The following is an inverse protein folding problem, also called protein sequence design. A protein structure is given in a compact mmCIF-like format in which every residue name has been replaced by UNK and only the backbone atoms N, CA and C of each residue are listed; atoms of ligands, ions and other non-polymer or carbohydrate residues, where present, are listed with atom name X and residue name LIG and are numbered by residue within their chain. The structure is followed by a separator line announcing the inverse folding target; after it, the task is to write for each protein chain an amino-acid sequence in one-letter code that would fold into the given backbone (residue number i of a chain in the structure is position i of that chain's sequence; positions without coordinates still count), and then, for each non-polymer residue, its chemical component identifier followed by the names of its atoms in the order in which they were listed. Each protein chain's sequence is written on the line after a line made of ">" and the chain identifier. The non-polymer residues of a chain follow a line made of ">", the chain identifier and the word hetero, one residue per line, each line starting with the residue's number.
data_IF_674960214859
#
_entry.id   IF_674960214859
#
_cell.length_a   1.000
_cell.length_b   1.000
_cell.length_c   1.000
_cell.angle_alpha   90.00
_cell.angle_beta   90.00
_cell.angle_gamma   90.00
#
_symmetry.space_group_name_H-M   'P 1'
#
loop_
_entity.id
_entity.type
_entity.pdbx_description
1 polymer ?
#
# COMPACT_ATOMS: atom_id res chain seq x y z
N UNK A 1 8.41 -14.84 16.18
CA UNK A 1 9.81 -14.58 15.82
C UNK A 1 10.32 -15.99 15.63
N UNK A 2 10.26 -16.72 16.64
CA UNK A 2 10.92 -18.15 17.02
C UNK A 2 10.10 -19.13 15.89
N UNK A 3 8.74 -18.84 15.90
CA UNK A 3 7.86 -19.92 14.67
C UNK A 3 8.24 -19.74 13.64
N UNK A 4 8.92 -18.53 13.25
CA UNK A 4 8.99 -17.85 11.73
C UNK A 4 10.36 -18.77 11.33
N UNK A 5 11.28 -18.94 12.36
CA UNK A 5 12.69 -19.08 12.36
C UNK A 5 12.73 -20.67 12.58
N UNK A 6 11.97 -21.30 13.25
CA UNK A 6 12.09 -22.50 13.33
C UNK A 6 11.84 -24.04 12.39
N UNK A 7 11.03 -23.05 10.84
CA UNK A 7 10.53 -23.76 9.94
C UNK A 7 11.47 -23.33 8.93
N UNK A 8 12.61 -22.19 8.76
CA UNK A 8 13.13 -21.73 7.99
C UNK A 8 14.16 -22.60 7.64
N UNK A 9 14.40 -23.10 6.37
CA UNK A 9 15.71 -23.52 5.41
C UNK A 9 16.41 -22.46 5.05
N UNK A 10 17.54 -22.11 5.11
CA UNK A 10 18.49 -20.74 4.43
C UNK A 10 17.84 -19.64 4.79
N UNK A 11 17.57 -19.00 5.75
CA UNK A 11 17.20 -17.97 6.01
C UNK A 11 17.92 -16.65 4.99
N UNK A 12 17.02 -16.02 4.26
CA UNK A 12 17.97 -14.83 3.28
C UNK A 12 17.59 -13.45 3.69
N UNK A 13 16.30 -13.52 3.99
CA UNK A 13 15.20 -11.83 4.19
C UNK A 13 14.64 -12.41 5.05
N UNK A 14 14.22 -11.14 6.98
CA UNK A 14 12.71 -10.97 7.24
C UNK A 14 11.94 -9.89 6.53
N UNK A 15 10.97 -10.01 6.52
CA UNK A 15 10.24 -8.77 6.39
C UNK A 15 9.04 -9.06 7.44
N UNK A 16 9.81 -7.73 8.32
CA UNK A 16 8.95 -7.24 9.80
C UNK A 16 8.01 -6.43 9.51
N UNK A 17 6.39 -6.67 10.00
CA UNK A 17 5.60 -5.43 9.68
C UNK A 17 5.30 -5.60 11.55
N UNK A 18 4.89 -4.45 12.02
CA UNK A 18 4.40 -4.19 13.75
C UNK A 18 3.25 -3.15 13.88
N UNK A 19 2.50 -3.36 14.66
CA UNK A 19 1.86 -2.16 15.09
C UNK A 19 2.60 -1.19 15.68
N UNK A 20 2.17 0.06 15.39
CA UNK A 20 2.66 1.49 16.10
C UNK A 20 2.81 1.42 17.47
N UNK A 21 2.68 0.27 18.33
CA UNK A 21 2.04 0.79 19.51
C UNK A 21 3.62 0.01 20.32
N UNK A 22 4.57 -0.12 19.94
CA UNK A 22 6.07 -0.61 20.29
C UNK A 22 6.71 0.85 20.50
N UNK A 23 7.84 0.91 21.19
CA UNK A 23 9.14 1.84 20.82
C UNK A 23 9.80 1.43 20.06
N UNK A 24 10.19 2.01 19.13
CA UNK A 24 10.37 2.07 17.40
C UNK A 24 11.98 1.39 17.60
N UNK A 25 13.19 1.82 18.83
CA UNK A 25 14.14 1.51 19.11
C UNK A 25 14.34 0.64 19.68
N UNK A 26 13.45 0.39 20.35
CA UNK A 26 13.58 -0.78 21.39
C UNK A 26 12.93 -2.41 20.50
N UNK A 27 12.04 -2.25 19.58
CA UNK A 27 11.78 -2.98 18.55
C UNK A 27 12.73 -3.56 17.63
N UNK A 28 13.53 -2.60 17.13
CA UNK A 28 14.47 -2.42 16.27
C UNK A 28 15.88 -3.68 16.47
N UNK A 29 15.71 -3.28 17.72
CA UNK A 29 17.00 -4.07 18.81
C UNK A 29 16.34 -5.33 18.91
N UNK A 30 15.66 -5.30 20.02
CA UNK A 30 15.08 -6.80 20.06
C UNK A 30 14.79 -7.48 18.79
N UNK A 31 14.52 -7.35 17.26
CA UNK A 31 14.34 -8.04 16.27
C UNK A 31 15.30 -8.24 15.52
N UNK A 32 16.25 -7.76 15.87
CA UNK A 32 18.01 -7.41 15.42
C UNK A 32 18.25 -9.03 16.49
N UNK A 33 18.46 -8.63 17.48
CA UNK A 33 18.94 -9.70 18.78
C UNK A 33 18.54 -10.86 18.51
N UNK A 34 16.60 -11.34 17.96
CA UNK A 34 15.94 -12.54 17.45
C UNK A 34 16.34 -12.90 16.27
N UNK A 35 16.65 -12.46 15.01
CA UNK A 35 17.29 -12.82 14.00
C UNK A 35 18.70 -12.89 13.57
N UNK A 36 19.31 -12.48 14.41
CA UNK A 36 20.74 -12.70 14.40
C UNK A 36 21.40 -11.89 13.42
N UNK A 37 22.01 -12.86 12.61
CA UNK A 37 22.80 -12.20 11.30
C UNK A 37 21.38 -12.25 9.81
N UNK A 38 20.37 -12.19 10.17
CA UNK A 38 19.23 -12.82 9.36
C UNK A 38 18.60 -11.12 8.61
N UNK A 39 18.89 -10.67 7.56
CA UNK A 39 18.59 -8.90 6.99
C UNK A 39 17.30 -9.28 7.09
N UNK A 40 16.85 -7.81 7.33
CA UNK A 40 15.50 -7.52 7.47
C UNK A 40 15.63 -5.98 7.76
N UNK A 41 14.13 -5.94 7.16
CA UNK A 41 13.14 -4.64 7.02
C UNK A 41 12.07 -4.44 6.97
N UNK A 42 11.28 -3.29 7.19
CA UNK A 42 9.75 -3.75 7.72
C UNK A 42 9.25 -1.89 7.34
N UNK A 43 8.15 -1.91 8.64
CA UNK A 43 7.01 -0.91 8.87
C UNK A 43 6.21 -0.80 9.91
N UNK A 44 5.93 0.40 10.58
CA UNK A 44 4.97 0.33 11.45
C UNK A 44 3.44 0.11 10.29
N UNK A 45 2.70 -0.34 11.25
CA UNK A 45 1.05 -0.14 10.46
C UNK A 45 -0.20 -0.04 11.05
N UNK A 46 -1.09 -0.22 11.15
CA UNK A 46 -2.60 0.43 12.11
C UNK A 46 -2.61 -1.33 12.56
N UNK A 47 -2.61 -2.27 11.70
CA UNK A 47 -2.78 -3.92 12.25
C UNK A 47 -2.05 -5.03 11.45
N UNK A 48 -1.64 -5.97 11.96
CA UNK A 48 -1.39 -6.87 11.00
C UNK A 48 -1.66 -8.39 11.28
N UNK A 49 -1.25 -9.02 10.32
CA UNK A 49 -1.87 -10.87 10.12
C UNK A 49 -1.14 -11.35 9.81
N UNK A 50 -1.19 -12.80 10.45
CA UNK A 50 -0.66 -14.20 9.71
C UNK A 50 -1.68 -15.19 9.03
N UNK A 51 -1.77 -15.53 7.98
CA UNK A 51 -2.74 -16.51 7.82
C UNK A 51 -4.21 -15.64 8.12
N UNK A 52 -4.90 -16.35 8.95
CA UNK A 52 -6.55 -16.07 9.52
C UNK A 52 -6.27 -14.95 10.70
N UNK A 53 -4.89 -15.06 11.13
CA UNK A 53 -5.06 -14.30 12.54
C UNK A 53 -4.64 -13.12 12.66
N UNK A 54 -5.33 -11.88 13.21
CA UNK A 54 -4.92 -10.29 13.12
C UNK A 54 -4.74 -9.88 14.26
N UNK A 55 -3.34 -9.03 14.63
CA UNK A 55 -3.38 -8.59 15.63
C UNK A 55 -3.70 -7.15 15.63
N UNK A 56 -4.12 -6.44 16.22
CA UNK A 56 -4.22 -4.93 16.54
C UNK A 56 -2.97 -4.47 17.74
N UNK A 57 -2.30 -5.68 18.28
CA UNK A 57 -1.44 -5.24 19.01
C UNK A 57 -0.17 -6.29 18.83
N UNK A 58 1.00 -5.78 17.98
CA UNK A 58 1.88 -7.55 17.37
C UNK A 58 2.83 -6.91 16.54
N UNK A 59 3.58 -7.71 16.00
CA UNK A 59 4.48 -8.19 15.21
C UNK A 59 4.15 -9.50 14.10
N UNK A 60 4.08 -9.27 12.79
CA UNK A 60 4.26 -10.38 12.11
C UNK A 60 5.71 -10.33 11.12
N UNK A 61 6.56 -11.61 10.88
CA UNK A 61 7.45 -12.14 10.78
C UNK A 61 7.48 -12.76 9.16
N UNK A 62 7.77 -12.41 8.00
CA UNK A 62 7.81 -13.13 7.09
C UNK A 62 8.94 -13.59 7.08
N UNK A 63 9.88 -14.80 6.42
CA UNK A 63 10.71 -15.22 6.34
C UNK A 63 11.26 -15.87 4.99
N UNK A 64 11.47 -15.00 4.35
CA UNK A 64 11.93 -15.93 2.82
C UNK A 64 13.27 -16.44 2.60
N UNK A 65 13.21 -17.62 2.20
CA UNK A 65 14.39 -18.75 2.55
C UNK A 65 14.44 -19.29 1.04
N UNK A 66 16.00 -19.69 0.95
CA UNK A 66 16.16 -20.27 -0.20
C UNK A 66 17.62 -20.05 -1.11
N UNK A 67 18.41 -20.82 -1.52
CA UNK A 67 20.09 -20.46 -2.33
C UNK A 67 19.07 -19.69 -3.77
N UNK A 68 18.08 -20.15 -4.16
CA UNK A 68 17.87 -19.00 -5.41
C UNK A 68 17.39 -17.34 -5.36
N UNK A 69 17.53 -17.15 -3.85
CA UNK A 69 16.98 -15.64 -3.35
C UNK A 69 18.18 -14.75 -3.29
N UNK A 70 18.07 -13.51 -4.19
CA UNK A 70 18.87 -12.07 -3.65
C UNK A 70 18.23 -11.36 -3.72
N UNK A 71 18.73 -10.44 -2.26
CA UNK A 71 17.82 -9.00 -1.86
C UNK A 71 19.05 -8.00 -1.82
N UNK A 72 18.41 -6.58 -1.97
CA UNK A 72 18.87 -5.64 -1.14
C UNK A 72 17.91 -4.97 -0.80
N UNK A 73 18.51 -4.24 0.32
CA UNK A 73 17.87 -3.19 1.09
C UNK A 73 18.39 -1.77 0.87
N UNK A 74 17.22 -0.67 0.49
CA UNK A 74 17.35 0.80 0.16
C UNK A 74 17.31 1.31 1.10
N UNK A 75 17.74 2.67 2.07
CA UNK A 75 16.69 3.43 2.88
C UNK A 75 17.19 4.97 2.43
N UNK A 76 16.06 5.51 2.59
CA UNK A 76 16.51 7.19 2.29
C UNK A 76 15.43 7.80 3.33
N UNK A 77 15.85 9.31 3.92
CA UNK A 77 15.13 10.28 4.94
C UNK A 77 14.74 10.94 4.09
N UNK A 78 13.49 11.90 4.95
CA UNK A 78 13.32 13.26 4.37
C UNK A 78 12.27 13.33 3.03
N UNK A 79 11.79 12.41 3.68
CA UNK A 79 10.60 12.09 2.61
C UNK A 79 9.47 13.82 2.45
N UNK A 80 9.65 14.50 3.57
CA UNK A 80 8.85 15.38 3.00
C UNK A 80 9.22 16.59 2.76
N UNK A 81 11.02 16.81 1.92
CA UNK A 81 11.35 17.88 2.06
C UNK A 81 11.24 17.30 0.21
N UNK A 82 11.64 15.89 -0.09
CA UNK A 82 11.47 15.68 -1.69
C UNK A 82 11.08 14.51 -1.53
N UNK A 83 10.25 13.49 -1.46
CA UNK A 83 9.61 12.05 -1.60
C UNK A 83 10.20 11.53 -2.80
N UNK A 84 10.19 12.43 -4.13
CA UNK A 84 11.25 11.70 -5.06
C UNK A 84 12.62 11.66 -5.04
N UNK A 85 13.19 12.26 -4.73
CA UNK A 85 15.04 12.28 -4.30
C UNK A 85 14.70 10.85 -3.45
N UNK A 86 14.23 10.69 -2.26
CA UNK A 86 14.23 10.18 -1.37
C UNK A 86 13.68 8.11 -1.95
N UNK A 87 12.63 8.08 -3.11
CA UNK A 87 12.50 7.41 -3.85
C UNK A 87 13.60 6.35 -5.08
N UNK A 88 14.03 7.66 -5.18
CA UNK A 88 15.48 7.49 -6.57
C UNK A 88 16.41 6.76 -5.37
N UNK A 89 16.81 7.25 -4.17
CA UNK A 89 17.70 7.31 -3.20
C UNK A 89 17.21 5.55 -2.25
N UNK A 90 16.39 5.58 -2.02
CA UNK A 90 16.29 4.16 -1.32
C UNK A 90 16.08 2.89 -2.57
N UNK A 91 15.49 3.70 -3.91
CA UNK A 91 15.99 2.36 -4.79
C UNK A 91 16.89 2.20 -5.47
N UNK A 92 18.04 2.55 -5.65
CA UNK A 92 19.16 2.93 -6.24
C UNK A 92 19.98 2.30 -4.83
N UNK A 93 20.04 2.35 -3.50
CA UNK A 93 20.66 1.57 -2.92
C UNK A 93 20.29 0.21 -2.75
N UNK A 94 18.75 0.02 -2.80
CA UNK A 94 18.17 -1.29 -3.09
C UNK A 94 19.06 -2.46 -3.60
N UNK A 95 19.11 -1.64 -4.90
CA UNK A 95 19.48 -2.25 -6.34
C UNK A 95 21.15 -2.33 -6.82
N UNK A 96 21.81 -1.99 -5.72
CA UNK A 96 23.25 -1.79 -5.95
C UNK A 96 24.00 -3.03 -6.03
N UNK A 97 23.56 -3.89 -4.63
CA UNK A 97 23.89 -5.13 -4.48
C UNK A 97 23.23 -6.32 -5.35
N UNK A 98 22.23 -5.83 -6.27
CA UNK A 98 21.69 -6.73 -7.46
C UNK A 98 22.44 -6.94 -8.67
N UNK A 99 21.97 -7.56 -9.92
CA UNK A 99 22.56 -7.63 -10.87
C UNK A 99 21.73 -6.37 -11.77
N UNK A 100 22.71 -4.87 -12.07
CA UNK A 100 21.81 -4.08 -12.95
C UNK A 100 20.74 -4.60 -14.24
N UNK A 101 21.18 -5.60 -14.74
CA UNK A 101 20.11 -6.12 -15.57
C UNK A 101 19.61 -8.10 -14.45
N UNK A 102 18.42 -7.84 -15.11
CA UNK A 102 18.05 -8.94 -14.04
C UNK A 102 18.18 -10.32 -15.39
N UNK A 103 18.93 -11.69 -14.98
CA UNK A 103 19.09 -12.69 -15.63
C UNK A 103 18.08 -13.46 -15.90
N UNK A 104 18.35 -13.69 -17.07
CA UNK A 104 16.88 -14.83 -18.09
C UNK A 104 16.73 -16.08 -16.71
N UNK A 105 15.50 -15.75 -16.78
CA UNK A 105 15.21 -16.65 -15.70
C UNK A 105 15.00 -16.15 -14.30
N UNK A 106 15.08 -15.36 -14.31
CA UNK A 106 15.18 -14.42 -12.84
C UNK A 106 13.79 -13.64 -12.87
N UNK A 107 13.26 -13.20 -11.92
CA UNK A 107 12.25 -12.37 -11.85
C UNK A 107 12.73 -11.16 -10.25
N UNK A 108 12.13 -9.91 -10.50
CA UNK A 108 12.66 -9.29 -9.52
C UNK A 108 11.32 -8.36 -8.92
N UNK A 109 11.01 -8.38 -7.74
CA UNK A 109 9.70 -7.59 -7.13
C UNK A 109 10.69 -6.74 -6.17
N UNK A 110 9.80 -5.27 -6.37
CA UNK A 110 10.42 -4.45 -4.88
C UNK A 110 8.93 -4.21 -4.01
N UNK A 111 9.30 -3.77 -3.11
CA UNK A 111 8.28 -3.61 -1.97
C UNK A 111 8.45 -2.23 -1.57
N UNK A 112 8.08 -1.05 -1.34
CA UNK A 112 7.86 -0.36 -1.27
C UNK A 112 7.04 -0.09 0.11
N UNK A 113 8.14 0.57 1.54
CA UNK A 113 7.06 1.15 2.28
C UNK A 113 7.74 2.61 2.57
N UNK A 114 6.72 3.12 2.27
CA UNK A 114 6.77 4.79 1.88
C UNK A 114 6.30 5.55 3.71
N UNK A 115 6.73 6.80 4.47
CA UNK A 115 6.03 7.51 5.04
C UNK A 115 4.90 8.27 4.28
N UNK A 116 3.89 8.80 5.00
CA UNK A 116 2.70 8.95 4.39
C UNK A 116 2.71 9.98 4.80
N UNK A 117 3.12 10.12 6.28
CA UNK A 117 2.57 11.17 7.14
C UNK A 117 3.13 12.44 6.07
N UNK A 118 4.25 12.72 5.49
CA UNK A 118 4.41 13.62 4.54
C UNK A 118 3.66 14.38 3.63
N UNK A 119 2.54 13.15 2.96
CA UNK A 119 1.65 13.80 1.90
C UNK A 119 3.04 13.73 0.75
N UNK A 120 4.08 12.59 0.48
CA UNK A 120 4.55 12.59 -0.51
C UNK A 120 5.29 11.02 -1.12
N UNK A 121 4.19 10.14 -0.18
CA UNK A 121 4.14 8.98 -0.81
C UNK A 121 4.33 8.54 -2.25
N UNK A 122 3.31 9.10 -2.96
CA UNK A 122 3.30 9.02 -4.46
C UNK A 122 4.56 9.46 -5.19
N UNK A 123 5.03 10.64 -4.88
CA UNK A 123 6.25 10.78 -5.50
C UNK A 123 7.57 10.00 -5.12
N UNK A 124 7.66 9.05 -3.80
CA UNK A 124 8.50 8.20 -3.38
C UNK A 124 8.04 6.86 -4.63
N UNK A 125 7.19 6.70 -4.83
CA UNK A 125 6.75 5.42 -5.73
C UNK A 125 7.03 6.12 -6.98
N UNK A 126 7.10 7.50 -7.85
CA UNK A 126 7.43 7.85 -9.21
C UNK A 126 8.90 7.77 -9.00
N UNK A 127 9.91 8.22 -7.57
CA UNK A 127 11.25 8.27 -7.62
C UNK A 127 11.69 6.32 -7.58
N UNK A 128 10.78 6.06 -7.17
CA UNK A 128 11.32 4.30 -7.48
C UNK A 128 11.21 3.98 -8.51
N UNK A 129 10.17 3.92 -9.20
CA UNK A 129 9.94 3.61 -10.77
C UNK A 129 11.18 4.06 -11.82
N UNK A 130 11.28 5.23 -11.47
CA UNK A 130 12.39 5.77 -12.52
C UNK A 130 13.75 5.41 -12.24
N UNK A 131 14.40 4.74 -11.43
CA UNK A 131 15.17 3.75 -11.08
C UNK A 131 15.06 2.52 -11.43
N UNK A 132 13.93 1.93 -11.02
CA UNK A 132 13.76 0.26 -11.17
C UNK A 132 12.89 0.10 -12.21
N UNK A 133 12.27 0.39 -13.11
CA UNK A 133 11.70 0.57 -14.03
C UNK A 133 10.49 -0.24 -14.35
N UNK A 134 9.41 -0.80 -15.24
CA UNK A 134 8.74 -1.03 -15.25
C UNK A 134 8.66 -2.99 -15.38
N UNK A 135 9.37 -3.31 -15.49
CA UNK A 135 9.94 -4.93 -15.53
C UNK A 135 9.51 -5.85 -14.29
N UNK A 136 9.40 -5.05 -13.28
CA UNK A 136 9.78 -5.31 -11.81
C UNK A 136 8.29 -5.48 -11.36
N UNK A 137 8.10 -6.46 -10.47
CA UNK A 137 6.78 -6.63 -9.64
C UNK A 137 6.66 -5.47 -8.68
N UNK A 138 5.98 -4.35 -8.67
CA UNK A 138 5.86 -3.05 -7.51
C UNK A 138 4.91 -3.89 -6.24
N UNK A 139 4.94 -3.87 -5.23
CA UNK A 139 3.93 -4.00 -3.54
C UNK A 139 4.75 -3.20 -2.84
N UNK A 140 3.84 -2.38 -1.86
CA UNK A 140 4.01 -1.90 -0.85
C UNK A 140 2.56 -1.68 0.14
N UNK A 141 2.93 -0.60 0.71
CA UNK A 141 2.18 0.66 1.44
C UNK A 141 3.20 1.78 2.55
N UNK A 142 1.92 2.37 2.78
CA UNK A 142 2.20 3.70 3.70
C UNK A 142 2.66 2.95 5.21
N UNK A 143 3.62 3.14 5.69
CA UNK A 143 3.59 3.33 7.20
C UNK A 143 2.73 3.98 8.07
N UNK A 144 2.24 3.95 8.97
CA UNK A 144 1.66 4.64 9.95
C UNK A 144 1.46 3.80 11.40
N UNK A 145 0.43 4.46 12.22
CA UNK A 145 -0.13 3.96 13.33
C UNK A 145 -1.43 3.87 13.17
N UNK A 146 -1.99 3.52 14.25
CA UNK A 146 -3.19 3.22 15.28
C UNK A 146 -4.65 4.35 14.60
N UNK A 147 -4.38 4.70 13.22
CA UNK A 147 -5.37 5.71 12.53
C UNK A 147 -5.23 7.21 13.45
N UNK A 148 -4.43 7.51 14.22
CA UNK A 148 -4.21 8.54 14.51
C UNK A 148 -3.22 9.83 13.94
N UNK A 149 -2.66 9.05 12.82
CA UNK A 149 -1.78 9.84 11.72
C UNK A 149 -0.77 10.69 12.40
N UNK A 150 -0.45 10.33 13.47
CA UNK A 150 0.70 11.36 14.33
C UNK A 150 1.75 10.79 14.01
N UNK A 151 2.20 9.28 14.27
CA UNK A 151 3.74 8.47 14.22
C UNK A 151 3.29 7.27 12.84
N UNK A 152 4.76 7.52 12.80
CA UNK A 152 5.20 5.88 11.40
C UNK A 152 6.62 5.82 11.60
N UNK A 153 6.92 4.45 11.46
CA UNK A 153 8.45 4.50 11.20
C UNK A 153 8.43 3.55 10.00
N UNK A 154 9.86 3.43 9.64
CA UNK A 154 10.18 2.19 8.76
C UNK A 154 11.23 1.73 9.13
N UNK A 155 11.57 0.41 8.74
CA UNK A 155 12.92 -0.21 9.64
C UNK A 155 13.66 -0.61 8.62
N UNK A 156 15.34 -0.56 9.02
CA UNK A 156 16.12 -1.10 7.67
C UNK A 156 17.23 -0.82 8.62
N UNK A 157 18.04 -1.27 8.28
CA UNK A 157 19.64 -1.64 9.08
C UNK A 157 19.46 -1.53 10.44
N UNK A 158 18.76 -2.64 11.25
CA UNK A 158 18.87 -2.44 13.10
C UNK A 158 18.51 -0.95 13.17
N UNK A 159 17.96 -0.20 12.50
CA UNK A 159 17.17 1.20 12.93
C UNK A 159 16.07 1.37 12.57
N UNK A 160 15.26 2.48 13.42
CA UNK A 160 13.76 3.16 12.58
C UNK A 160 14.47 4.22 12.31
N UNK A 161 13.60 4.83 11.18
CA UNK A 161 13.14 5.23 10.15
C UNK A 161 12.62 6.47 10.52
N UNK A 162 11.90 8.01 10.81
CA UNK A 162 10.95 8.44 10.57
C UNK A 162 11.01 9.67 9.70
N UNK A 163 9.86 9.79 8.86
CA UNK A 163 10.15 10.84 7.22
C UNK A 163 10.87 9.79 6.47
N UNK A 164 10.83 8.67 6.41
CA UNK A 164 11.59 7.77 5.34
C UNK A 164 11.08 6.97 4.60
N UNK A 165 11.53 6.76 3.52
CA UNK A 165 11.29 5.38 2.57
C UNK A 165 12.09 4.27 2.67
N UNK A 166 11.58 3.13 2.69
CA UNK A 166 12.18 1.62 2.36
C UNK A 166 12.13 0.89 1.28
N UNK A 167 12.99 0.49 0.72
CA UNK A 167 12.90 -0.18 -0.71
C UNK A 167 13.37 -1.35 -0.50
N UNK A 168 12.68 -2.72 -0.92
CA UNK A 168 13.29 -4.13 -0.68
C UNK A 168 13.14 -4.60 -1.83
N UNK A 169 14.00 -5.05 -2.62
CA UNK A 169 14.00 -5.49 -3.98
C UNK A 169 14.28 -6.77 -3.73
N UNK A 170 14.17 -7.64 -4.82
CA UNK A 170 13.89 -9.47 -4.62
C UNK A 170 14.22 -9.85 -5.74
N UNK A 171 15.14 -10.56 -6.05
CA UNK A 171 15.56 -11.00 -6.87
C UNK A 171 15.24 -13.17 -7.18
N UNK A 172 14.47 -14.00 -7.87
CA UNK A 172 14.66 -14.91 -7.26
C UNK A 172 14.16 -15.56 -8.75
N UNK A 173 14.15 -16.98 -9.06
CA UNK A 173 14.02 -17.87 -10.15
C UNK A 173 12.66 -18.25 -10.41
N UNK A 174 12.16 -18.18 -8.65
CA UNK A 174 10.45 -18.36 -9.34
C UNK A 174 9.66 -17.23 -9.56
N UNK A 175 8.82 -17.60 -10.23
CA UNK A 175 8.43 -16.19 -10.41
C UNK A 175 6.78 -15.35 -9.19
N UNK A 176 7.17 -13.96 -9.38
CA UNK A 176 7.04 -13.36 -8.54
C UNK A 176 5.77 -12.21 -9.51
N UNK A 177 4.47 -12.13 -8.55
CA UNK A 177 3.60 -11.15 -9.08
C UNK A 177 2.87 -10.60 -7.75
N UNK A 178 1.80 -9.48 -8.71
CA UNK A 178 0.64 -8.36 -7.91
C UNK A 178 0.15 -8.32 -8.66
N UNK A 179 -1.67 -8.22 -7.21
CA UNK A 179 -2.62 -8.49 -7.48
C UNK A 179 -3.27 -7.38 -6.71
N UNK A 180 -3.40 -5.86 -7.42
CA UNK A 180 -4.33 -5.06 -6.80
C UNK A 180 -5.90 -4.92 -7.76
N UNK A 181 -6.49 -4.28 -6.49
CA UNK A 181 -8.03 -4.04 -6.94
C UNK A 181 -8.53 -3.47 -5.65
N UNK A 182 -9.73 -2.17 -5.63
CA UNK A 182 -10.11 -1.65 -4.80
C UNK A 182 -11.63 -1.58 -4.38
N UNK A 183 -12.28 -2.33 -5.56
CA UNK A 183 -13.51 -2.83 -5.66
C UNK A 183 -14.79 -1.73 -5.27
N UNK A 184 -14.37 -0.21 -5.45
CA UNK A 184 -15.69 0.78 -5.70
C UNK A 184 -16.28 0.87 -7.07
N UNK A 185 -17.13 1.55 -7.16
CA UNK A 185 -18.10 2.19 -8.76
C UNK A 185 -17.97 3.23 -8.23
N UNK A 186 -18.19 3.75 -10.04
CA UNK A 186 -18.62 5.12 -9.95
C UNK A 186 -19.87 5.09 -9.78
N UNK A 187 -20.22 6.17 -9.10
CA UNK A 187 -21.29 6.96 -7.91
C UNK A 187 -22.16 7.93 -8.76
N UNK A 188 -21.09 8.96 -9.66
CA UNK A 188 -21.78 10.02 -10.00
C UNK A 188 -21.17 10.29 -12.05
N UNK A 189 -21.52 11.38 -12.37
CA UNK A 189 -20.92 12.26 -13.34
C UNK A 189 -18.95 12.60 -13.27
N UNK A 190 -18.20 12.30 -14.40
CA UNK A 190 -16.53 12.80 -14.03
C UNK A 190 -17.01 14.45 -13.68
N UNK A 191 -15.91 14.76 -13.18
CA UNK A 191 -15.61 16.30 -12.84
C UNK A 191 -14.07 16.71 -12.73
N UNK A 192 -14.22 17.39 -13.63
CA UNK A 192 -12.70 18.05 -14.00
C UNK A 192 -11.95 18.68 -12.82
N UNK A 193 -11.00 18.53 -12.32
CA UNK A 193 -9.64 19.18 -11.20
C UNK A 193 -9.74 20.19 -12.16
N UNK A 194 -10.35 21.66 -11.52
CA UNK A 194 -9.83 23.07 -12.50
C UNK A 194 -9.04 23.84 -11.43
N UNK A 195 -8.54 23.42 -9.90
CA UNK A 195 -7.29 24.31 -9.14
C UNK A 195 -7.34 22.75 -8.06
N UNK A 196 -6.67 22.59 -7.91
CA UNK A 196 -5.74 21.89 -6.87
C UNK A 196 -4.01 22.52 -6.66
N UNK A 197 -3.98 21.79 -5.38
CA UNK A 197 -2.29 22.24 -4.48
C UNK A 197 -2.12 20.77 -3.95
N UNK A 198 -1.19 20.29 -4.36
CA UNK A 198 -0.78 18.88 -4.06
C UNK A 198 -2.51 17.93 -3.80
N UNK A 199 -2.81 17.63 -2.10
CA UNK A 199 -3.67 16.78 -1.90
C UNK A 199 -5.20 18.14 -1.71
N UNK A 200 -5.05 19.08 -2.02
CA UNK A 200 -6.14 19.83 -1.45
C UNK A 200 -6.87 20.57 -3.09
N UNK A 201 -8.20 19.56 -2.85
CA UNK A 201 -9.12 20.28 -4.48
C UNK A 201 -9.78 21.69 -4.23
N UNK A 202 -9.62 22.22 -4.47
CA UNK A 202 -10.28 24.26 -3.92
C UNK A 202 -11.63 23.84 -5.31
N UNK A 203 -11.10 23.72 -6.49
CA UNK A 203 -12.28 23.57 -7.42
C UNK A 203 -12.47 22.77 -8.30
N UNK A 204 -13.54 22.08 -8.39
CA UNK A 204 -14.19 20.85 -9.58
C UNK A 204 -15.02 21.85 -10.47
N UNK A 205 -15.14 21.69 -11.94
CA UNK A 205 -15.95 22.27 -12.81
C UNK A 205 -15.86 24.08 -12.47
N UNK A 206 -14.89 24.31 -12.05
CA UNK A 206 -14.35 25.94 -11.82
C UNK A 206 -15.54 26.60 -10.68
N UNK A 207 -15.86 25.41 -9.98
CA UNK A 207 -16.85 25.80 -8.44
C UNK A 207 -16.00 25.18 -7.78
N UNK A 208 -16.14 25.81 -6.13
CA UNK A 208 -16.26 24.62 -4.48
C UNK A 208 -16.15 24.01 -5.14
N UNK A 209 -14.77 23.21 -4.76
CA UNK A 209 -14.77 21.61 -5.12
C UNK A 209 -16.04 20.75 -4.25
N UNK A 210 -16.18 20.57 -2.99
CA UNK A 210 -17.30 20.37 -2.00
C UNK A 210 -18.60 20.33 -2.96
N UNK A 211 -19.14 22.21 -3.12
CA UNK A 211 -20.29 21.67 -4.31
C UNK A 211 -20.87 21.06 -4.97
N UNK A 212 -19.24 20.47 -5.50
CA UNK A 212 -19.83 19.88 -7.27
C UNK A 212 -19.87 18.18 -6.91
N UNK A 213 -19.27 18.08 -5.50
CA UNK A 213 -19.29 16.65 -4.32
C UNK A 213 -20.96 16.31 -4.39
N UNK A 214 -21.46 17.40 -3.46
CA UNK A 214 -22.69 17.61 -3.21
C UNK A 214 -23.74 17.59 -4.26
N UNK A 215 -23.78 18.19 -5.62
CA UNK A 215 -23.93 17.41 -6.43
C UNK A 215 -24.56 16.46 -7.07
N UNK A 216 -23.29 16.02 -6.78
CA UNK A 216 -22.77 14.04 -7.65
C UNK A 216 -24.01 13.33 -6.28
N UNK A 217 -23.52 13.79 -5.14
CA UNK A 217 -24.58 12.98 -4.03
C UNK A 217 -26.05 13.27 -4.31
N UNK A 218 -26.48 14.40 -4.52
CA UNK A 218 -28.08 14.80 -4.57
C UNK A 218 -28.85 14.32 -5.92
N UNK A 219 -27.83 13.96 -6.91
CA UNK A 219 -28.21 13.34 -8.24
C UNK A 219 -28.56 11.84 -7.92
N UNK A 220 -28.12 11.53 -6.90
CA UNK A 220 -28.49 10.17 -6.03
C UNK A 220 -29.38 10.18 -5.53
N UNK A 221 -29.81 10.96 -4.91
CA UNK A 221 -31.07 11.55 -3.40
C UNK A 221 -30.62 11.22 -2.08
N UNK A 222 -28.76 11.53 -2.61
CA UNK A 222 -28.37 11.56 -0.91
C UNK A 222 -28.43 12.89 -0.87
N UNK A 223 -28.44 13.55 0.83
CA UNK A 223 -27.52 14.83 1.06
C UNK A 223 -26.84 14.80 2.40
N UNK A 224 -25.76 15.69 2.05
CA UNK A 224 -24.33 15.67 2.51
C UNK A 224 -23.63 17.18 2.77
N UNK A 225 -23.96 17.11 4.31
CA UNK A 225 -23.45 18.41 5.05
C UNK A 225 -22.33 18.50 5.18
N UNK A 226 -21.33 19.43 5.37
CA UNK A 226 -20.12 19.74 5.84
C UNK A 226 -19.88 18.53 6.87
N UNK A 227 -20.40 19.08 7.66
CA UNK A 227 -20.26 17.84 8.74
C UNK A 227 -20.34 16.37 9.11
N UNK A 228 -21.22 16.19 8.32
CA UNK A 228 -21.40 14.63 7.87
C UNK A 228 -20.68 13.79 6.57
N UNK A 229 -19.73 15.02 6.15
CA UNK A 229 -18.67 14.93 4.76
C UNK A 229 -17.83 13.63 5.26
N UNK A 230 -17.30 13.61 6.28
CA UNK A 230 -16.32 13.13 6.29
C UNK A 230 -17.00 11.13 6.75
N UNK A 231 -17.90 10.93 7.37
CA UNK A 231 -18.88 9.85 7.52
C UNK A 231 -18.96 8.98 6.11
N UNK A 232 -19.74 10.19 5.17
CA UNK A 232 -20.19 9.60 3.61
C UNK A 232 -19.29 9.33 2.96
N UNK A 233 -18.22 10.44 2.88
CA UNK A 233 -16.68 9.95 1.76
C UNK A 233 -16.10 8.97 1.88
N UNK A 234 -15.98 8.30 3.46
CA UNK A 234 -15.88 7.02 3.88
C UNK A 234 -16.24 5.77 2.61
N UNK A 235 -17.55 5.21 2.36
CA UNK A 235 -17.87 4.87 1.35
C UNK A 235 -18.33 5.66 0.18
N UNK A 236 -17.54 7.03 0.01
CA UNK A 236 -18.01 7.77 -1.60
C UNK A 236 -16.58 8.08 -1.88
N UNK A 237 -15.42 7.90 -1.69
CA UNK A 237 -14.14 8.79 -2.08
C UNK A 237 -13.96 8.94 -3.88
N UNK A 238 -13.05 9.55 -4.17
CA UNK A 238 -12.66 10.33 -5.29
C UNK A 238 -11.82 8.99 -6.29
N UNK A 239 -12.62 8.89 -7.48
CA UNK A 239 -11.63 7.78 -8.52
C UNK A 239 -11.18 8.60 -9.34
N UNK A 240 -9.95 8.48 -9.61
CA UNK A 240 -9.25 9.07 -10.57
C UNK A 240 -9.29 8.11 -12.00
N UNK A 241 -9.89 8.37 -13.22
CA UNK A 241 -10.14 7.18 -14.27
C UNK A 241 -8.53 7.01 -14.99
N UNK A 242 -8.37 5.66 -14.94
CA UNK A 242 -7.08 5.33 -15.82
C UNK A 242 -7.92 4.80 -17.25
N UNK A 243 -6.97 4.88 -17.99
CA UNK A 243 -7.19 4.54 -19.61
C UNK A 243 -7.65 2.62 -19.71
N UNK A 244 -7.27 2.20 -18.65
CA UNK A 244 -7.87 1.09 -18.84
C UNK A 244 -9.39 0.58 -18.02
N UNK A 245 -10.12 1.64 -17.75
CA UNK A 245 -11.42 1.38 -17.69
C UNK A 245 -11.54 1.59 -15.53
N UNK A 246 -10.33 1.35 -15.19
CA UNK A 246 -10.07 1.49 -13.68
C UNK A 246 -10.05 2.92 -13.29
N UNK A 247 -9.78 2.72 -11.44
CA UNK A 247 -10.00 3.95 -11.17
C UNK A 247 -8.65 4.09 -10.19
N UNK A 248 -8.20 4.92 -9.67
CA UNK A 248 -6.91 5.61 -8.77
C UNK A 248 -7.60 5.71 -7.47
N UNK A 249 -8.18 5.15 -6.63
CA UNK A 249 -9.00 5.97 -5.76
C UNK A 249 -8.15 6.91 -4.10
N UNK A 250 -8.61 8.08 -4.13
CA UNK A 250 -8.17 9.45 -3.63
C UNK A 250 -9.55 9.45 -2.51
N UNK A 251 -8.94 9.21 -1.11
CA UNK A 251 -9.41 9.09 0.23
C UNK A 251 -9.73 11.02 0.46
N UNK A 252 -11.02 11.59 0.95
CA UNK A 252 -11.21 12.51 0.74
C UNK A 252 -11.35 12.72 2.54
N UNK A 253 -10.56 13.32 3.57
CA UNK A 253 -10.45 13.06 4.96
C UNK A 253 -11.36 14.55 5.69
N UNK A 254 -11.20 15.12 4.71
CA UNK A 254 -12.05 16.64 4.83
C UNK A 254 -12.37 17.78 4.17
N UNK A 255 -13.44 18.32 4.60
CA UNK A 255 -13.70 19.25 3.93
C UNK A 255 -13.70 20.60 4.67
N UNK A 256 -13.13 21.73 4.08
CA UNK A 256 -12.66 23.19 4.50
C UNK A 256 -13.89 24.31 4.72
N UNK A 257 -13.72 24.94 5.60
CA UNK A 257 -15.06 26.30 5.28
C UNK A 257 -15.26 26.88 3.60
N UNK A 258 -14.53 26.92 3.27
CA UNK A 258 -14.33 27.45 1.65
C UNK A 258 -14.97 26.29 0.62
N UNK A 259 -14.99 25.41 0.97
CA UNK A 259 -15.40 23.94 0.62
C UNK A 259 -14.27 22.90 -0.47
N UNK A 260 -12.83 23.15 0.40
CA UNK A 260 -11.86 22.51 -0.47
C UNK A 260 -12.25 21.19 0.14
N UNK A 261 -11.74 20.23 -0.98
CA UNK A 261 -11.71 19.00 -0.48
C UNK A 261 -10.08 18.70 -0.22
N UNK A 262 -9.92 17.98 0.94
CA UNK A 262 -8.29 17.50 1.30
C UNK A 262 -8.04 16.00 1.37
N UNK A 263 -7.69 15.42 0.55
CA UNK A 263 -7.33 14.23 0.01
C UNK A 263 -6.16 13.28 1.02
N UNK A 264 -5.94 12.34 1.01
CA UNK A 264 -4.90 11.19 1.37
C UNK A 264 -4.07 11.17 -0.03
N UNK A 265 -2.96 11.64 -0.18
CA UNK A 265 -2.51 11.78 -1.63
C UNK A 265 -2.82 12.52 -2.36
N UNK A 266 -2.18 12.97 -3.15
CA UNK A 266 -2.06 14.20 -4.49
C UNK A 266 -3.19 13.35 -5.67
N UNK A 267 -3.72 14.66 -5.78
CA UNK A 267 -4.66 15.00 -7.07
C UNK A 267 -3.88 15.86 -8.80
N UNK A 268 -4.03 14.98 -9.42
CA UNK A 268 -3.20 15.69 -10.44
C UNK A 268 -3.91 16.93 -11.06
N UNK A 269 -3.17 17.88 -11.12
CA UNK A 269 -3.89 18.97 -11.74
C UNK A 269 -4.75 18.70 -13.43
N UNK A 270 -6.27 19.32 -13.33
CA UNK A 270 -6.50 19.14 -14.76
C UNK A 270 -7.01 17.75 -14.82
N UNK A 271 -7.16 16.45 -14.28
CA UNK A 271 -7.65 15.45 -14.18
C UNK A 271 -9.14 15.45 -13.74
N UNK A 272 -10.05 14.54 -14.69
CA UNK A 272 -10.87 14.06 -13.80
C UNK A 272 -11.00 13.48 -12.83
N UNK A 273 -11.80 14.13 -12.17
CA UNK A 273 -12.27 12.68 -10.93
C UNK A 273 -14.35 12.47 -10.81
N UNK A 274 -14.70 11.12 -10.18
CA UNK A 274 -15.61 10.68 -10.09
C UNK A 274 -15.81 10.32 -8.79
N UNK A 275 -17.31 10.79 -8.03
CA UNK A 275 -17.34 10.22 -7.03
C UNK A 275 -17.67 8.54 -7.00
N UNK A 276 -17.12 8.15 -6.61
CA UNK A 276 -17.28 6.86 -6.14
C UNK A 276 -18.28 6.07 -4.94
N UNK A 277 -18.46 5.38 -5.30
CA UNK A 277 -19.32 4.11 -3.84
C UNK A 277 -18.56 2.72 -4.01
N UNK A 278 -18.69 2.58 -2.25
CA UNK A 278 -18.08 1.39 -1.94
C UNK A 278 -19.14 0.57 -0.97
N UNK A 279 -19.37 -0.42 -1.12
CA UNK A 279 -20.12 -1.42 -0.11
C UNK A 279 -19.31 -2.27 0.34
N UNK A 280 -19.42 -3.57 1.19
CA UNK A 280 -18.90 -4.56 1.67
C UNK A 280 -18.44 -5.92 0.82
N UNK A 281 -19.99 -6.09 -0.09
CA UNK A 281 -19.81 -6.84 -1.04
C UNK A 281 -18.75 -6.79 -1.83
N UNK A 282 -18.43 -5.27 -2.27
CA UNK A 282 -17.38 -4.73 -3.17
C UNK A 282 -16.27 -4.75 -2.98
N UNK A 283 -15.65 -4.53 -1.63
CA UNK A 283 -14.40 -4.86 -0.98
C UNK A 283 -14.20 -6.51 -1.04
N UNK A 284 -14.80 -7.13 -0.30
CA UNK A 284 -14.51 -8.55 -0.14
C UNK A 284 -14.40 -9.01 -1.75
N UNK A 285 -15.19 -8.72 -2.38
CA UNK A 285 -14.81 -8.94 -3.79
C UNK A 285 -13.09 -8.46 -4.62
N UNK A 286 -12.97 -7.22 -4.30
CA UNK A 286 -11.44 -7.00 -4.97
C UNK A 286 -10.23 -7.72 -3.55
N UNK A 287 -10.57 -8.52 -2.65
CA UNK A 287 -9.58 -9.04 -1.64
C UNK A 287 -9.50 -10.06 -2.69
N UNK A 288 -11.17 -11.02 -2.99
CA UNK A 288 -10.72 -12.06 -3.31
C UNK A 288 -10.09 -12.31 -5.04
N UNK A 289 -10.41 -10.93 -6.15
CA UNK A 289 -9.70 -10.86 -7.13
C UNK A 289 -8.50 -10.45 -6.79
N UNK A 290 -7.87 -9.33 -6.21
CA UNK A 290 -6.20 -9.25 -5.99
C UNK A 290 -5.86 -10.58 -5.64
N UNK A 291 -6.14 -11.56 -4.86
CA UNK A 291 -5.48 -12.83 -4.46
C UNK A 291 -5.28 -13.36 -5.89
N UNK A 292 -6.89 -13.90 -6.32
CA UNK A 292 -7.01 -14.64 -7.97
C UNK A 292 -5.79 -14.11 -8.88
N UNK A 293 -5.40 -12.49 -8.84
CA UNK A 293 -4.78 -12.05 -10.35
C UNK A 293 -3.39 -12.27 -9.86
N UNK A 294 -3.25 -11.98 -8.56
CA UNK A 294 -1.31 -12.40 -8.18
C UNK A 294 -1.27 -13.91 -8.49
N UNK A 295 -2.05 -14.72 -7.63
CA UNK A 295 -1.80 -16.21 -8.18
C UNK A 295 -1.77 -16.50 -9.18
N UNK A 296 -3.12 -16.32 -10.59
CA UNK A 296 -2.85 -16.92 -12.04
C UNK A 296 -1.52 -15.97 -12.11
N UNK A 297 -1.33 -14.59 -12.13
CA UNK A 297 -0.28 -14.44 -12.77
C UNK A 297 1.35 -15.23 -12.18
N UNK A 298 1.37 -15.60 -11.33
CA UNK A 298 2.40 -16.57 -11.21
C UNK A 298 2.77 -17.81 -11.30
N UNK A 299 1.53 -18.35 -11.72
CA UNK A 299 1.25 -20.04 -12.69
C UNK A 299 1.61 -21.20 -12.06
N UNK A 300 1.95 -21.13 -10.63
CA UNK A 300 2.60 -22.33 -10.22
C UNK A 300 2.21 -22.17 -9.25
N UNK A 301 2.59 -22.91 -7.90
CA UNK A 301 2.54 -23.31 -6.42
C UNK A 301 3.11 -22.21 -5.70
N UNK A 302 2.46 -21.49 -4.67
CA UNK A 302 2.82 -20.02 -4.00
C UNK A 302 3.70 -20.85 -2.75
N UNK A 303 5.02 -20.46 -2.63
CA UNK A 303 5.62 -20.08 -1.19
C UNK A 303 5.46 -19.43 -0.19
N UNK A 304 4.59 -18.29 -0.73
CA UNK A 304 3.80 -17.82 0.60
C UNK A 304 3.38 -16.63 -0.54
N UNK A 305 3.30 -15.54 0.26
CA UNK A 305 2.29 -13.85 0.20
C UNK A 305 2.53 -12.85 1.01
N UNK A 306 2.31 -11.30 0.54
CA UNK A 306 2.38 -10.52 1.34
C UNK A 306 1.28 -9.49 0.90
N UNK A 307 0.29 -9.42 1.84
CA UNK A 307 -1.05 -8.42 1.48
C UNK A 307 -0.81 -6.96 2.43
N UNK A 308 -0.48 -6.08 1.34
CA UNK A 308 -0.76 -4.21 1.96
C UNK A 308 -2.73 -3.95 1.40
N UNK A 309 -3.07 -3.67 2.74
CA UNK A 309 -4.26 -3.49 2.88
C UNK A 309 -4.99 -2.43 3.61
N UNK A 310 -5.30 -1.31 2.81
CA UNK A 310 -6.08 -0.01 3.11
C UNK A 310 -6.33 -0.34 4.60
N UNK A 311 -6.14 0.42 5.48
CA UNK A 311 -6.73 -0.17 7.46
C UNK A 311 -7.85 1.55 6.75
N UNK A 312 -8.31 2.16 5.80
CA UNK A 312 -9.76 2.81 6.07
C UNK A 312 -10.90 1.57 5.36
N UNK A 313 -10.42 0.40 4.43
CA UNK A 313 -11.17 -0.43 3.97
C UNK A 313 -11.88 -1.47 5.66
N UNK A 314 -11.02 -1.72 6.23
CA UNK A 314 -11.46 -2.27 7.76
C UNK A 314 -12.30 -1.61 8.37
N UNK A 315 -12.54 -0.25 8.12
CA UNK A 315 -13.44 0.85 9.22
C UNK A 315 -14.96 0.75 8.04
N UNK A 316 -15.07 0.23 7.11
CA UNK A 316 -15.90 0.00 5.80
C UNK A 316 -16.37 -0.62 6.18
N UNK A 317 -15.46 -2.18 6.41
CA UNK A 317 -16.17 -3.61 6.86
C UNK A 317 -16.96 -3.86 8.01
N UNK A 318 -16.17 -3.03 8.98
CA UNK A 318 -16.46 -3.05 10.35
C UNK A 318 -16.15 -4.47 11.04
N UNK A 319 -17.14 -5.24 11.29
CA UNK A 319 -17.20 -6.70 11.91
C UNK A 319 -16.71 -7.75 10.76
N UNK A 320 -16.82 -7.05 9.43
CA UNK A 320 -16.47 -8.14 8.64
C UNK A 320 -15.05 -8.34 8.06
N UNK A 321 -13.86 -7.46 8.76
CA UNK A 321 -12.65 -7.58 8.50
C UNK A 321 -12.02 -8.48 8.63
N UNK A 322 -12.39 -9.44 9.35
CA UNK A 322 -12.39 -10.87 9.65
C UNK A 322 -12.31 -11.81 8.26
N UNK A 323 -13.54 -11.30 7.77
CA UNK A 323 -14.00 -12.18 6.45
C UNK A 323 -12.89 -11.72 5.27
N UNK A 324 -12.20 -10.82 5.21
CA UNK A 324 -11.44 -10.20 4.56
C UNK A 324 -10.22 -11.16 4.54
N UNK A 325 -9.73 -10.76 5.52
CA UNK A 325 -8.33 -11.74 5.92
C UNK A 325 -8.74 -12.94 5.83
N UNK A 326 -9.85 -13.65 6.09
CA UNK A 326 -9.92 -14.99 5.55
C UNK A 326 -9.67 -15.29 4.33
N UNK A 327 -10.64 -14.01 3.42
CA UNK A 327 -10.55 -14.86 2.02
C UNK A 327 -9.31 -14.07 0.99
N UNK A 328 -8.31 -13.54 1.44
CA UNK A 328 -7.15 -13.07 1.23
C UNK A 328 -6.36 -14.98 1.16
N UNK A 329 -6.44 -15.73 2.77
CA UNK A 329 -5.52 -16.77 2.64
C UNK A 329 -5.89 -17.98 1.82
N UNK A 330 -7.73 -17.64 2.12
CA UNK A 330 -8.46 -19.06 1.05
C UNK A 330 -7.72 -19.24 -0.42
N UNK A 331 -8.06 -18.03 -0.92
CA UNK A 331 -7.84 -17.55 -2.53
C UNK A 331 -6.25 -18.75 -2.78
N UNK A 332 -5.54 -17.78 -1.74
CA UNK A 332 -4.00 -17.84 -2.57
C UNK A 332 -3.50 -19.54 -1.71
N UNK A 333 -4.53 -19.95 -0.50
CA UNK A 333 -4.02 -21.11 -0.04
C UNK A 333 -2.49 -21.51 0.11
N UNK A 334 -1.65 -20.35 0.47
CA UNK A 334 -0.05 -20.87 0.80
C UNK A 334 -0.14 -19.66 2.21
N UNK A 335 1.03 -19.44 2.74
CA UNK A 335 1.39 -18.88 3.78
C UNK A 335 1.16 -17.36 3.53
N UNK A 336 0.44 -16.55 4.15
CA UNK A 336 0.38 -15.11 4.21
C UNK A 336 0.53 -14.43 4.94
N UNK A 337 1.21 -13.65 5.00
CA UNK A 337 1.44 -12.47 5.74
C UNK A 337 0.69 -11.28 5.36
N UNK A 338 0.75 -10.03 6.31
CA UNK A 338 -0.01 -8.90 5.60
C UNK A 338 -0.05 -7.77 6.76
N UNK A 339 -0.62 -6.32 6.37
CA UNK A 339 -0.75 -5.29 7.68
C UNK A 339 -1.96 -4.53 7.03
N UNK A 340 -2.54 -3.85 7.66
CA UNK A 340 -3.23 -2.42 7.51
C UNK A 340 -2.38 -1.25 7.36
N UNK A 341 -2.25 -1.19 5.82
CA UNK A 341 -1.61 0.38 5.82
C UNK A 341 -2.24 1.28 5.14
N UNK A 342 -1.60 2.62 5.55
CA UNK A 342 -2.10 3.67 5.17
C UNK A 342 -1.64 4.17 3.55
N UNK A 343 -2.51 3.53 2.62
CA UNK A 343 -2.51 3.43 1.16
C UNK A 343 -1.59 3.05 0.75
N UNK A 344 -1.65 2.49 -0.52
CA UNK A 344 -1.32 1.04 -1.06
C UNK A 344 -0.20 1.05 -2.61
N UNK A 345 0.50 0.60 -2.65
CA UNK A 345 1.28 0.96 -3.56
C UNK A 345 1.44 -0.44 -4.66
N UNK A 346 1.24 -0.42 -5.80
CA UNK A 346 0.80 -1.08 -6.60
C UNK A 346 0.33 -1.04 -8.40
N UNK A 347 0.12 -1.59 -9.18
CA UNK A 347 -0.28 -1.14 -10.33
C UNK A 347 -1.94 -1.89 -11.02
N UNK A 348 -2.14 -1.14 -11.11
CA UNK A 348 -3.73 -1.63 -11.25
C UNK A 348 -3.70 -2.00 -13.15
N UNK A 349 -4.03 -2.94 -13.28
CA UNK A 349 -3.89 -3.87 -14.49
C UNK A 349 -1.71 -4.11 -15.59
N UNK A 350 -2.05 -3.26 -16.80
CA UNK A 350 -0.60 -3.40 -16.88
C UNK A 350 0.06 -1.74 -17.00
N UNK A 351 -0.69 -1.20 -15.97
CA UNK A 351 0.02 0.22 -15.74
C UNK A 351 1.32 0.05 -14.84
N UNK A 352 1.77 1.05 -14.84
CA UNK A 352 2.83 1.97 -13.67
C UNK A 352 2.43 1.27 -12.77
N UNK A 353 3.15 1.25 -11.10
CA UNK A 353 2.43 1.20 -9.43
C UNK A 353 2.53 2.66 -10.00
N UNK A 354 0.80 2.85 -9.10
CA UNK A 354 0.93 3.75 -8.17
C UNK A 354 0.70 4.06 -6.65
N UNK A 355 0.09 4.69 -5.94
CA UNK A 355 -0.25 5.26 -5.41
C UNK A 355 -1.78 4.99 -5.21
N UNK A 356 -2.23 4.34 -4.15
CA UNK A 356 -3.50 4.29 -4.23
C UNK A 356 -4.21 4.25 -2.61
N UNK A 357 -5.73 4.71 -2.26
CA UNK A 357 -6.14 4.20 -0.98
C UNK A 357 -7.32 3.50 -1.15
N UNK A 358 -7.50 3.32 -0.30
CA UNK A 358 -9.04 1.57 -0.13
C UNK A 358 -8.67 0.65 -0.87
N UNK A 359 -7.68 -0.10 -1.27
CA UNK A 359 -6.84 -0.88 -2.09
C UNK A 359 -6.52 -1.94 -1.35
N UNK A 360 -6.70 -3.24 -2.21
CA UNK A 360 -6.02 -4.39 -1.68
C UNK A 360 -4.94 -4.84 -2.81
N UNK A 361 -3.58 -4.84 -2.10
CA UNK A 361 -2.51 -5.14 -3.10
C UNK A 361 -2.13 -6.62 -2.24
N UNK A 362 -1.75 -7.58 -3.22
CA UNK A 362 -1.21 -8.76 -2.62
C UNK A 362 0.09 -9.09 -3.55
N UNK A 363 1.62 -9.12 -3.18
CA UNK A 363 2.08 -9.68 -3.80
C UNK A 363 2.38 -11.12 -3.52
N UNK A 364 2.11 -12.07 -4.66
CA UNK A 364 1.99 -13.88 -4.56
C UNK A 364 3.81 -14.26 -4.80
N UNK A 365 4.77 -14.86 -4.52
CA UNK A 365 5.75 -15.26 -4.09
C UNK A 365 5.42 -17.07 -4.51
N UNK A 366 6.20 -17.17 -6.02
CA UNK A 366 6.20 -18.84 -6.12
C UNK A 366 6.84 -19.69 -5.55
N UNK A 367 6.59 -20.92 -5.42
CA UNK A 367 7.69 -21.33 -4.45
C UNK A 367 8.67 -22.45 -4.60
#
# INVERSE_FOLDING_TARGET
>A
MRTALTGAVEPVFALVLSTAGYDAHALTAAVSEQLGEVPWAGCTTAGVFAGTEMLSLGLVVGVVSGSGVRFGIGVADRVSVDGRAAGVAATTQALAELPAVVPPGWNRACIVLADVLSGKAADVVRGAVQVGGTGVAWAGGGAGDDLRLARGAQFAQGKAWVDGAVVIALDTRSRMAVGTRHGFRPYGPPSMVTRVKGASISELEFEPAFSVYQRAAAGRGDQVSQDEFVNFAMSHPLGIPQAGGDHVIRDPMRVDAAGTLHCVGEVPDGCLVRVMEGERAGLLFAAREASRAAKQAVNGPLGGAIVFDCVSRSLVLGEGVQAEIETFSAELGAPVIGCLTFGEIGAIGPGVPQFHNKTAVVLALGA
#
